data_IF_449400786799
#
_entry.id   IF_449400786799
#
_cell.length_a   1.000
_cell.length_b   1.000
_cell.length_c   1.000
_cell.angle_alpha   90.00
_cell.angle_beta   90.00
_cell.angle_gamma   90.00
#
_symmetry.space_group_name_H-M   'P 1'
#
loop_
_entity.id
_entity.type
_entity.pdbx_description
1 polymer ?
#
# COMPACT_ATOMS: atom_id res chain seq x y z
N UNK A 1 68.15 44.14 14.85
CA UNK A 1 68.25 43.32 13.15
C UNK A 1 67.66 43.53 11.99
N UNK A 2 68.11 44.31 11.22
CA UNK A 2 68.36 44.42 10.08
C UNK A 2 67.75 43.42 8.95
N UNK A 3 66.70 44.23 7.89
CA UNK A 3 66.98 44.49 6.68
C UNK A 3 67.12 43.64 5.64
N UNK A 4 66.64 43.67 4.50
CA UNK A 4 65.92 44.95 3.84
C UNK A 4 64.62 45.14 3.08
N UNK A 5 63.67 45.49 2.21
CA UNK A 5 64.11 46.85 2.06
C UNK A 5 63.99 47.27 0.52
N UNK A 6 63.25 47.79 -0.65
CA UNK A 6 63.26 48.54 -1.58
C UNK A 6 62.84 47.80 -2.25
N UNK A 7 62.03 48.27 -3.72
CA UNK A 7 61.82 49.30 -4.21
C UNK A 7 62.75 49.40 -5.36
N UNK A 8 61.81 49.91 -7.01
CA UNK A 8 60.83 50.36 -7.44
C UNK A 8 61.21 51.01 -8.67
N UNK A 9 59.90 51.45 -9.80
CA UNK A 9 60.15 52.48 -11.23
C UNK A 9 61.06 51.67 -12.14
N UNK A 10 60.72 51.98 -13.44
CA UNK A 10 59.61 52.90 -13.88
C UNK A 10 59.62 53.24 -15.37
N UNK A 11 58.66 53.09 -16.36
CA UNK A 11 58.75 53.81 -17.65
C UNK A 11 58.57 52.86 -18.80
N UNK A 12 57.54 53.04 -19.92
CA UNK A 12 57.49 53.62 -21.02
C UNK A 12 58.64 53.82 -21.96
N UNK A 13 58.78 53.81 -23.21
CA UNK A 13 57.87 54.05 -24.36
C UNK A 13 57.87 53.36 -25.62
N UNK A 14 56.45 52.75 -25.96
CA UNK A 14 55.85 53.36 -27.43
C UNK A 14 56.37 52.86 -28.81
N UNK A 15 55.84 53.67 -30.16
CA UNK A 15 55.69 53.01 -31.58
C UNK A 15 56.02 51.73 -31.64
N UNK A 16 55.44 51.33 -32.44
CA UNK A 16 54.62 51.10 -33.82
C UNK A 16 53.15 50.97 -34.53
N UNK A 17 52.95 52.08 -35.71
CA UNK A 17 51.76 51.37 -36.98
C UNK A 17 51.16 50.45 -36.71
N UNK A 18 49.83 50.25 -36.84
CA UNK A 18 48.86 51.15 -37.80
C UNK A 18 49.07 51.22 -38.94
N UNK A 19 47.92 50.90 -40.23
CA UNK A 19 47.44 50.50 -41.51
C UNK A 19 48.05 49.40 -41.95
N UNK A 20 47.28 48.85 -42.69
CA UNK A 20 45.88 48.74 -43.40
C UNK A 20 45.66 47.38 -43.59
N UNK A 21 43.98 46.88 -43.46
CA UNK A 21 43.29 47.03 -44.26
C UNK A 21 42.96 45.67 -45.68
N UNK A 22 41.57 45.32 -44.97
CA UNK A 22 40.75 44.93 -46.55
C UNK A 22 40.86 43.28 -46.98
N UNK A 23 39.24 42.21 -47.09
CA UNK A 23 38.81 41.51 -48.15
C UNK A 23 39.11 39.78 -47.74
N UNK A 24 37.71 39.44 -47.52
CA UNK A 24 37.64 38.05 -48.10
C UNK A 24 38.12 37.15 -46.82
N UNK A 25 37.57 36.65 -46.21
CA UNK A 25 35.93 35.57 -46.30
C UNK A 25 34.86 36.01 -45.44
N UNK A 26 33.61 36.08 -46.07
CA UNK A 26 32.62 35.88 -45.26
C UNK A 26 32.21 34.38 -44.67
N UNK A 27 32.79 34.00 -43.94
CA UNK A 27 32.17 32.96 -43.40
C UNK A 27 31.16 33.04 -42.25
N UNK A 28 29.20 33.86 -42.62
CA UNK A 28 28.50 33.38 -41.49
C UNK A 28 28.06 32.38 -40.88
N UNK A 29 29.14 31.89 -39.73
CA UNK A 29 28.47 31.56 -38.83
C UNK A 29 27.25 31.61 -38.02
N UNK A 30 26.38 31.21 -38.51
CA UNK A 30 24.73 31.22 -38.14
C UNK A 30 24.78 30.51 -36.67
N UNK A 31 25.45 31.10 -35.47
CA UNK A 31 25.48 30.61 -34.10
C UNK A 31 24.08 30.84 -33.80
N UNK A 32 22.72 29.77 -34.53
CA UNK A 32 21.84 29.55 -33.53
C UNK A 32 21.82 29.45 -31.90
N UNK A 33 21.55 30.98 -31.21
CA UNK A 33 22.00 30.96 -30.27
C UNK A 33 21.14 31.18 -29.41
N UNK A 34 21.23 31.00 -27.77
CA UNK A 34 20.13 30.84 -26.84
C UNK A 34 19.15 32.61 -27.13
N UNK A 35 17.85 32.09 -27.85
CA UNK A 35 17.14 33.29 -27.62
C UNK A 35 17.18 34.20 -26.28
N UNK A 36 17.99 35.35 -26.55
CA UNK A 36 17.54 36.10 -25.39
C UNK A 36 16.67 36.88 -24.62
N UNK A 37 15.86 37.29 -26.11
CA UNK A 37 14.44 37.97 -26.40
C UNK A 37 13.38 37.28 -25.96
N UNK A 38 13.01 36.07 -25.72
CA UNK A 38 12.10 34.87 -25.40
C UNK A 38 11.57 35.05 -26.85
N UNK A 39 10.91 33.65 -27.26
CA UNK A 39 10.44 33.32 -28.41
C UNK A 39 9.15 32.62 -28.30
N UNK A 40 8.25 32.44 -29.14
CA UNK A 40 7.60 31.50 -29.09
C UNK A 40 7.69 30.51 -29.76
N UNK A 41 6.58 29.15 -30.19
CA UNK A 41 6.49 28.05 -30.98
C UNK A 41 5.29 27.97 -31.01
N UNK A 42 3.99 28.15 -30.48
CA UNK A 42 3.00 28.59 -30.65
C UNK A 42 2.53 29.73 -30.06
N UNK A 43 1.21 29.82 -30.84
CA UNK A 43 0.10 31.10 -30.09
C UNK A 43 -1.13 31.05 -30.52
N UNK A 44 -2.12 30.71 -29.34
CA UNK A 44 -3.65 30.40 -30.26
C UNK A 44 -4.04 28.92 -30.30
N UNK A 45 -5.29 28.45 -31.06
CA UNK A 45 -5.50 28.02 -31.53
C UNK A 45 -6.41 27.65 -32.42
N UNK A 46 -5.77 26.90 -33.23
CA UNK A 46 -6.21 26.76 -34.95
C UNK A 46 -7.25 26.22 -35.74
N UNK A 47 -7.75 25.49 -34.85
CA UNK A 47 -8.87 24.38 -35.39
C UNK A 47 -8.67 23.21 -34.80
N UNK A 48 -9.99 22.30 -35.52
CA UNK A 48 -9.64 20.81 -34.61
C UNK A 48 -8.36 20.06 -35.39
N UNK A 49 -7.76 19.19 -34.70
CA UNK A 49 -6.82 18.49 -34.90
C UNK A 49 -7.68 17.09 -35.89
N UNK A 50 -6.82 17.43 -37.39
CA UNK A 50 -7.08 16.31 -38.32
C UNK A 50 -7.16 15.17 -37.67
N UNK A 51 -6.27 14.20 -37.13
CA UNK A 51 -5.74 13.00 -36.32
C UNK A 51 -6.58 12.66 -35.35
N UNK A 52 -7.07 13.28 -34.72
CA UNK A 52 -7.99 13.29 -33.61
C UNK A 52 -9.39 13.81 -33.06
N UNK A 53 -10.22 13.18 -33.52
CA UNK A 53 -11.66 13.27 -33.19
C UNK A 53 -12.03 14.74 -32.24
N UNK A 54 -12.70 15.72 -32.35
CA UNK A 54 -12.92 16.28 -31.16
C UNK A 54 -11.80 16.94 -30.32
N UNK A 55 -10.38 16.83 -30.81
CA UNK A 55 -10.13 17.55 -30.30
C UNK A 55 -8.99 18.97 -30.66
N UNK A 56 -9.09 20.20 -29.68
CA UNK A 56 -8.38 21.49 -30.58
C UNK A 56 -7.07 21.58 -30.57
N UNK A 57 -6.34 21.96 -31.42
CA UNK A 57 -5.19 22.18 -31.74
C UNK A 57 -4.57 23.03 -31.77
N UNK A 58 -2.95 23.50 -31.39
CA UNK A 58 -2.46 24.80 -31.37
C UNK A 58 -1.80 25.18 -32.40
N UNK A 59 -1.64 26.83 -32.92
CA UNK A 59 -1.37 27.47 -34.43
C UNK A 59 0.30 27.54 -34.02
N UNK A 60 0.82 27.06 -35.15
CA UNK A 60 2.32 27.48 -35.20
C UNK A 60 2.87 29.22 -35.49
N UNK A 61 3.68 29.70 -33.99
CA UNK A 61 3.83 30.51 -34.06
C UNK A 61 5.67 30.93 -33.74
N UNK A 62 6.48 31.61 -34.25
CA UNK A 62 7.71 31.80 -34.53
C UNK A 62 7.77 33.25 -33.55
N UNK A 63 7.23 34.28 -33.32
CA UNK A 63 7.54 35.02 -32.97
C UNK A 63 7.65 35.79 -31.06
N UNK A 64 7.74 37.07 -30.93
CA UNK A 64 8.41 36.82 -29.24
C UNK A 64 6.91 37.04 -28.29
N UNK A 65 6.93 37.11 -27.00
CA UNK A 65 5.66 36.40 -26.50
C UNK A 65 4.91 37.67 -26.26
N UNK A 66 3.47 37.68 -26.17
CA UNK A 66 2.42 38.05 -26.31
C UNK A 66 1.84 38.54 -25.01
N UNK A 67 1.70 39.70 -24.29
CA UNK A 67 1.08 39.96 -22.96
C UNK A 67 -0.42 39.33 -22.90
N UNK A 68 -0.83 38.80 -21.61
CA UNK A 68 -1.68 38.58 -21.67
C UNK A 68 -3.21 39.14 -21.49
N UNK A 69 -4.31 38.84 -20.94
CA UNK A 69 -5.36 39.13 -20.52
C UNK A 69 -5.63 39.04 -19.09
N UNK A 70 -5.88 40.38 -18.59
CA UNK A 70 -6.25 40.31 -17.04
C UNK A 70 -6.71 39.24 -16.24
N UNK A 71 -8.05 39.12 -16.82
CA UNK A 71 -8.93 37.69 -16.68
C UNK A 71 -8.19 36.27 -16.45
N UNK A 72 -6.91 36.01 -18.03
CA UNK A 72 -6.63 34.98 -17.91
C UNK A 72 -5.37 34.88 -17.04
N UNK A 73 -4.88 36.07 -16.84
CA UNK A 73 -3.64 36.06 -15.35
C UNK A 73 -4.35 35.66 -14.78
N UNK A 74 -5.35 36.00 -13.72
CA UNK A 74 -6.22 35.55 -12.92
C UNK A 74 -6.20 33.77 -12.80
N UNK A 75 -6.66 32.94 -13.72
CA UNK A 75 -7.32 32.08 -14.23
C UNK A 75 -6.00 31.11 -13.71
N UNK A 76 -4.87 31.32 -14.75
CA UNK A 76 -3.29 31.34 -14.53
C UNK A 76 -2.70 30.91 -13.81
N UNK A 77 -2.82 32.10 -12.56
CA UNK A 77 -2.66 32.02 -11.24
C UNK A 77 -3.25 31.03 -10.24
N UNK A 78 -4.67 31.01 -10.47
CA UNK A 78 -5.07 29.70 -9.47
C UNK A 78 -4.57 28.28 -9.92
N UNK A 79 -3.95 28.45 -11.50
CA UNK A 79 -3.73 26.86 -11.66
C UNK A 79 -1.99 26.31 -11.72
N UNK A 80 -1.52 28.05 -11.83
CA UNK A 80 0.03 28.09 -12.16
C UNK A 80 0.53 28.94 -11.47
N UNK A 81 0.83 28.79 -10.04
CA UNK A 81 1.31 30.42 -9.07
C UNK A 81 2.71 30.44 -9.20
N UNK A 82 3.49 29.09 -9.55
CA UNK A 82 4.78 29.44 -9.33
C UNK A 82 5.33 30.13 -10.93
N UNK A 83 4.40 30.13 -12.24
CA UNK A 83 4.73 30.22 -13.65
C UNK A 83 4.89 31.51 -13.62
N UNK A 84 3.69 32.30 -13.05
CA UNK A 84 3.16 33.74 -12.36
C UNK A 84 4.25 34.75 -11.76
N UNK A 85 4.43 34.06 -10.19
CA UNK A 85 5.25 33.96 -9.55
C UNK A 85 6.68 34.67 -10.19
N UNK A 86 7.14 33.42 -11.70
CA UNK A 86 8.47 33.98 -12.04
C UNK A 86 8.34 35.02 -12.99
N UNK A 87 7.34 34.93 -13.97
CA UNK A 87 7.23 35.86 -15.26
C UNK A 87 6.23 37.14 -15.17
N UNK A 88 5.82 37.32 -13.79
CA UNK A 88 5.10 38.53 -13.77
C UNK A 88 5.81 39.83 -13.22
N UNK A 89 5.66 40.98 -14.44
CA UNK A 89 6.44 41.96 -14.04
C UNK A 89 5.57 42.88 -13.93
N UNK A 90 5.21 43.95 -12.65
CA UNK A 90 4.25 44.80 -12.32
C UNK A 90 2.69 44.43 -12.71
N UNK A 91 2.32 43.40 -12.27
CA UNK A 91 1.07 42.44 -12.45
C UNK A 91 0.83 42.14 -14.03
N UNK A 92 1.78 42.41 -15.12
CA UNK A 92 1.72 42.06 -16.75
C UNK A 92 2.18 40.98 -16.52
N UNK A 93 1.76 39.94 -17.45
CA UNK A 93 2.60 38.82 -18.08
C UNK A 93 2.89 38.69 -19.34
N UNK A 94 3.78 38.59 -19.82
CA UNK A 94 3.89 38.06 -21.38
C UNK A 94 4.21 36.39 -21.63
N UNK A 95 3.52 36.15 -22.73
CA UNK A 95 3.33 34.18 -22.63
C UNK A 95 3.00 33.98 -23.68
N UNK A 96 3.48 33.01 -24.31
CA UNK A 96 3.18 32.36 -25.36
C UNK A 96 2.07 31.67 -25.57
N UNK A 97 0.95 31.98 -24.83
CA UNK A 97 -0.33 31.53 -24.87
C UNK A 97 -1.29 32.56 -24.92
N UNK A 98 -3.07 32.52 -25.23
CA UNK A 98 -4.19 32.95 -25.30
C UNK A 98 -4.88 32.60 -23.92
N UNK A 99 -5.71 33.65 -23.94
CA UNK A 99 -6.83 32.60 -22.84
C UNK A 99 -7.75 31.66 -23.38
N UNK A 100 -8.03 31.24 -24.19
CA UNK A 100 -8.20 30.00 -24.98
C UNK A 100 -7.73 28.76 -24.76
N UNK A 101 -6.55 29.04 -24.81
CA UNK A 101 -5.27 28.08 -24.42
C UNK A 101 -5.12 27.59 -23.16
N UNK A 102 -5.13 28.95 -21.99
CA UNK A 102 -5.06 28.23 -20.67
C UNK A 102 -6.52 28.21 -20.69
N UNK A 103 -7.97 28.37 -20.70
CA UNK A 103 -8.38 27.26 -20.12
C UNK A 103 -8.83 26.10 -21.23
N UNK A 104 -8.21 25.72 -21.59
CA UNK A 104 -8.00 24.28 -22.73
C UNK A 104 -6.61 23.76 -21.65
N UNK A 105 -6.19 24.20 -21.23
CA UNK A 105 -4.84 23.62 -20.38
C UNK A 105 -5.84 23.37 -19.11
N UNK A 106 -6.52 24.16 -18.37
CA UNK A 106 -6.73 23.81 -17.36
C UNK A 106 -7.56 22.54 -17.57
N UNK A 107 -8.41 22.23 -18.34
CA UNK A 107 -9.98 21.35 -18.63
C UNK A 107 -8.82 19.80 -18.80
N UNK A 108 -7.57 19.88 -20.13
CA UNK A 108 -7.15 18.86 -20.04
C UNK A 108 -6.41 18.34 -18.38
N UNK A 109 -5.35 19.09 -18.05
CA UNK A 109 -5.16 18.71 -16.73
C UNK A 109 -5.86 18.43 -16.02
N UNK A 110 -7.24 19.10 -15.92
CA UNK A 110 -8.38 17.96 -14.56
C UNK A 110 -8.27 16.57 -14.23
N UNK A 111 -8.10 15.39 -15.22
CA UNK A 111 -8.19 14.65 -15.23
C UNK A 111 -7.27 14.35 -14.32
N UNK A 112 -6.28 14.62 -14.31
CA UNK A 112 -5.07 14.14 -14.06
C UNK A 112 -4.58 14.58 -12.97
N UNK A 113 -4.91 15.94 -12.13
CA UNK A 113 -5.01 16.69 -11.14
C UNK A 113 -6.51 15.67 -9.88
N UNK A 114 -7.48 15.37 -10.72
CA UNK A 114 -8.41 14.89 -9.81
C UNK A 114 -7.80 13.43 -9.29
N UNK A 115 -7.05 12.84 -10.21
CA UNK A 115 -6.37 11.35 -9.63
C UNK A 115 -5.16 11.99 -8.49
N UNK A 116 -4.45 13.12 -8.66
CA UNK A 116 -3.25 13.10 -7.97
C UNK A 116 -3.73 14.04 -7.06
N UNK A 117 -4.84 14.60 -6.50
CA UNK A 117 -5.05 15.66 -5.54
C UNK A 117 -5.20 15.27 -3.93
N UNK A 118 -4.88 13.93 -3.70
CA UNK A 118 -4.15 13.79 -2.54
C UNK A 118 -3.08 14.29 -1.52
N UNK A 119 -2.40 14.24 -2.91
CA UNK A 119 -0.97 14.75 -2.46
C UNK A 119 -0.58 16.34 -3.00
N UNK A 120 -0.46 17.26 -2.79
CA UNK A 120 -0.82 18.70 -3.27
C UNK A 120 0.67 18.89 -3.51
N UNK A 121 1.91 18.42 -2.96
CA UNK A 121 3.14 18.69 -3.79
C UNK A 121 3.37 17.41 -4.66
N UNK A 122 2.64 16.54 -5.05
CA UNK A 122 2.24 15.81 -6.28
C UNK A 122 2.10 16.93 -7.50
N UNK A 123 0.45 17.15 -6.89
CA UNK A 123 0.00 18.18 -7.98
C UNK A 123 0.66 19.15 -8.49
N UNK A 124 1.50 19.58 -7.37
CA UNK A 124 1.83 21.08 -7.69
C UNK A 124 3.43 20.50 -8.69
N UNK A 125 3.95 19.49 -8.60
CA UNK A 125 4.93 19.18 -9.38
C UNK A 125 4.55 19.12 -11.11
N UNK A 126 3.77 18.66 -10.79
CA UNK A 126 3.00 17.49 -11.89
C UNK A 126 2.15 18.74 -12.72
N UNK A 127 1.89 19.99 -12.38
CA UNK A 127 0.97 20.93 -12.92
C UNK A 127 2.70 21.84 -13.93
N UNK A 128 3.54 21.59 -13.19
CA UNK A 128 5.19 22.50 -14.00
C UNK A 128 5.50 22.18 -15.58
N UNK A 129 5.23 20.56 -15.54
CA UNK A 129 5.20 20.11 -16.88
C UNK A 129 4.25 20.98 -18.16
N UNK A 130 3.14 20.80 -17.63
CA UNK A 130 2.30 21.56 -18.69
C UNK A 130 2.20 23.06 -18.68
N UNK A 131 2.13 23.56 -17.36
CA UNK A 131 2.38 25.03 -17.65
C UNK A 131 3.24 25.91 -18.03
N UNK A 132 4.64 25.33 -17.73
CA UNK A 132 5.75 25.99 -18.82
C UNK A 132 5.53 24.94 -21.00
N UNK A 133 5.16 24.53 -20.14
CA UNK A 133 5.29 23.52 -22.06
C UNK A 133 4.30 24.65 -22.78
N UNK A 134 3.14 25.09 -22.05
CA UNK A 134 1.87 25.72 -22.73
C UNK A 134 2.53 27.26 -23.13
N UNK A 135 2.64 27.98 -21.74
CA UNK A 135 2.51 29.61 -21.62
C UNK A 135 4.05 29.93 -21.38
N UNK A 136 5.13 29.22 -21.26
CA UNK A 136 6.63 30.08 -21.21
C UNK A 136 6.68 31.02 -22.16
N UNK A 137 7.46 32.11 -21.81
CA UNK A 137 7.93 33.15 -22.76
C UNK A 137 9.02 32.38 -23.88
N UNK A 138 9.86 31.16 -22.99
CA UNK A 138 11.25 30.89 -23.54
C UNK A 138 11.06 29.69 -24.91
N UNK A 139 10.00 29.36 -25.12
CA UNK A 139 9.51 27.88 -25.05
C UNK A 139 10.29 27.31 -26.36
N UNK A 140 11.01 28.36 -27.48
CA UNK A 140 11.83 27.92 -28.59
C UNK A 140 13.41 27.44 -27.89
N UNK A 141 13.72 27.56 -26.23
CA UNK A 141 14.76 26.87 -25.70
C UNK A 141 14.42 25.83 -25.70
N UNK A 142 13.14 24.99 -25.32
CA UNK A 142 13.04 23.13 -24.77
C UNK A 142 11.87 22.54 -25.79
N UNK A 143 11.41 23.28 -26.71
CA UNK A 143 10.71 22.36 -27.86
C UNK A 143 10.55 22.83 -29.02
N UNK A 144 10.42 22.17 -30.31
CA UNK A 144 10.26 22.22 -31.22
C UNK A 144 9.29 21.27 -31.91
N UNK A 145 8.53 22.28 -33.35
CA UNK A 145 7.57 21.22 -33.52
C UNK A 145 8.25 19.99 -34.60
N UNK A 146 7.85 19.18 -34.83
CA UNK A 146 8.09 17.84 -35.17
C UNK A 146 6.86 17.68 -36.50
N UNK A 147 5.48 18.06 -36.35
CA UNK A 147 4.72 17.84 -37.29
C UNK A 147 3.18 18.44 -37.46
N UNK A 148 3.06 18.94 -38.40
CA UNK A 148 2.05 19.98 -38.64
C UNK A 148 1.10 19.45 -39.87
N UNK A 149 -0.21 19.57 -39.73
CA UNK A 149 -1.72 19.37 -40.40
C UNK A 149 -2.26 20.46 -41.16
N UNK A 150 -3.13 20.50 -41.96
CA UNK A 150 -4.50 21.85 -42.32
C UNK A 150 -5.47 20.57 -40.95
N UNK A 151 -5.96 22.05 -40.29
CA UNK A 151 -7.14 21.37 -39.50
C UNK A 151 -8.35 20.89 -40.39
N UNK A 152 -9.44 20.45 -39.75
CA UNK A 152 -10.18 19.78 -41.03
C UNK A 152 -11.67 20.68 -40.75
N UNK A 153 -11.83 21.69 -39.81
CA UNK A 153 -12.70 22.78 -39.88
C UNK A 153 -12.26 24.36 -40.84
N UNK A 154 -11.28 24.90 -40.29
CA UNK A 154 -10.85 26.53 -40.66
C UNK A 154 -9.98 25.66 -41.36
N UNK A 155 -9.38 25.04 -41.90
CA UNK A 155 -8.10 24.63 -43.13
C UNK A 155 -6.71 25.73 -42.44
N UNK A 156 -6.45 25.88 -41.44
CA UNK A 156 -5.58 26.54 -40.41
C UNK A 156 -4.22 25.42 -40.83
N UNK A 157 -3.42 25.62 -40.56
CA UNK A 157 -1.73 25.19 -40.45
C UNK A 157 -2.24 24.88 -38.77
N UNK A 158 -2.13 22.95 -38.16
CA UNK A 158 -2.19 23.41 -36.68
C UNK A 158 -1.28 22.38 -36.44
N UNK A 159 -0.60 22.24 -35.45
CA UNK A 159 0.31 21.46 -35.00
C UNK A 159 -0.01 19.97 -34.74
N UNK A 160 0.71 19.36 -34.66
CA UNK A 160 0.07 17.65 -34.77
C UNK A 160 1.39 16.69 -33.61
N UNK A 161 2.14 17.33 -33.90
CA UNK A 161 3.18 16.85 -32.95
C UNK A 161 4.36 17.73 -32.50
N UNK A 162 4.99 17.87 -31.05
CA UNK A 162 6.03 18.32 -30.55
C UNK A 162 7.09 17.51 -30.49
N UNK A 163 8.44 17.90 -30.38
CA UNK A 163 9.17 17.57 -29.50
C UNK A 163 9.87 18.63 -27.89
N UNK A 164 9.56 17.76 -27.31
CA UNK A 164 9.64 18.38 -25.43
C UNK A 164 11.14 18.46 -25.01
N UNK A 165 11.86 18.91 -24.91
CA UNK A 165 13.74 18.73 -24.25
C UNK A 165 13.25 18.87 -22.47
N UNK A 166 13.67 17.97 -22.15
CA UNK A 166 12.91 17.72 -20.20
C UNK A 166 14.29 17.35 -19.76
N UNK A 167 14.88 17.64 -18.52
CA UNK A 167 15.95 17.18 -17.63
C UNK A 167 15.75 16.09 -17.16
N UNK A 168 16.72 14.92 -16.74
CA UNK A 168 15.33 13.51 -16.33
C UNK A 168 15.59 14.08 -14.95
N UNK A 169 16.75 14.38 -14.07
CA UNK A 169 16.21 15.00 -12.95
C UNK A 169 15.12 15.93 -12.57
N UNK A 170 14.41 16.55 -13.48
CA UNK A 170 13.08 17.24 -13.34
C UNK A 170 11.96 16.26 -13.32
N UNK A 171 12.01 15.10 -14.53
CA UNK A 171 11.16 14.10 -14.65
C UNK A 171 10.82 12.83 -13.62
N UNK A 172 12.40 12.40 -12.94
CA UNK A 172 12.02 11.65 -12.31
C UNK A 172 11.54 12.72 -11.09
N UNK A 173 12.11 13.67 -10.50
CA UNK A 173 11.88 14.22 -9.44
C UNK A 173 9.92 14.74 -9.46
N UNK A 174 9.38 14.78 -10.64
CA UNK A 174 7.86 15.11 -10.86
C UNK A 174 7.57 13.38 -10.66
N UNK A 175 7.86 12.79 -10.90
CA UNK A 175 7.69 10.90 -10.82
C UNK A 175 7.54 10.52 -9.37
N UNK A 176 8.85 10.76 -9.06
CA UNK A 176 9.12 10.53 -7.20
C UNK A 176 8.20 11.10 -6.33
N UNK A 177 7.92 12.47 -6.27
CA UNK A 177 6.75 13.08 -5.73
C UNK A 177 5.43 12.49 -5.79
N UNK A 178 4.61 11.83 -6.96
CA UNK A 178 3.77 11.11 -7.39
C UNK A 178 3.58 9.38 -7.52
N UNK A 179 4.80 9.18 -7.33
CA UNK A 179 4.24 7.48 -7.62
C UNK A 179 4.15 6.40 -6.03
N UNK A 180 3.58 7.12 -5.65
CA UNK A 180 3.22 6.43 -4.27
C UNK A 180 1.57 6.83 -4.12
N UNK A 181 0.70 8.16 -4.84
CA UNK A 181 -0.42 8.69 -4.41
C UNK A 181 -1.45 7.42 -4.52
N UNK A 182 -1.92 7.38 -3.32
CA UNK A 182 -3.21 6.46 -3.69
C UNK A 182 -4.39 6.38 -4.18
N UNK A 183 -5.21 5.51 -4.86
CA UNK A 183 -6.35 5.46 -5.48
C UNK A 183 -7.57 4.29 -4.38
N UNK A 184 -8.04 4.98 -3.81
CA UNK A 184 -8.74 4.17 -2.63
C UNK A 184 -9.76 3.69 -3.30
N UNK A 185 -10.50 3.63 -4.35
CA UNK A 185 -11.35 3.03 -4.93
C UNK A 185 -10.99 1.85 -5.46
N UNK A 186 -9.36 1.46 -6.15
CA UNK A 186 -8.54 0.36 -6.71
C UNK A 186 -7.92 -0.49 -5.36
N UNK A 187 -7.90 0.72 -4.54
CA UNK A 187 -6.26 0.10 -3.38
C UNK A 187 -4.77 0.13 -3.60
N UNK A 188 -4.72 0.32 -4.73
CA UNK A 188 -3.36 0.76 -6.32
C UNK A 188 -3.46 2.34 -6.06
N UNK A 189 -2.22 2.62 -6.42
CA UNK A 189 -1.32 3.98 -6.63
C UNK A 189 -1.96 4.40 -8.02
N UNK A 190 -2.57 5.82 -7.80
CA UNK A 190 -3.00 6.56 -9.14
C UNK A 190 -2.25 5.95 -10.35
N UNK A 191 -0.86 6.57 -9.97
CA UNK A 191 0.05 5.98 -11.04
C UNK A 191 -0.41 4.90 -12.36
N UNK A 192 -0.87 4.20 -11.17
CA UNK A 192 -1.43 2.28 -12.33
C UNK A 192 -1.60 2.64 -13.34
N UNK A 193 -2.95 3.64 -13.20
CA UNK A 193 -3.55 3.88 -13.99
C UNK A 193 -3.30 4.53 -15.17
N UNK A 194 -2.43 5.75 -14.87
CA UNK A 194 -1.61 6.97 -15.53
C UNK A 194 -0.38 6.77 -16.11
N UNK A 195 0.35 5.44 -16.14
CA UNK A 195 1.37 4.47 -16.69
C UNK A 195 1.13 3.34 -18.18
N UNK A 196 -0.46 3.26 -18.16
CA UNK A 196 -0.69 2.34 -19.05
C UNK A 196 -0.07 0.95 -18.93
N UNK A 197 0.51 0.21 -20.14
CA UNK A 197 0.69 -0.96 -19.88
C UNK A 197 1.52 -1.68 -18.79
N UNK A 198 2.48 -0.46 -18.31
CA UNK A 198 3.55 -0.88 -17.23
C UNK A 198 2.65 -0.76 -15.84
N UNK A 199 1.81 -0.53 -15.52
CA UNK A 199 1.48 -0.71 -14.29
C UNK A 199 1.58 0.51 -13.11
N UNK A 200 1.78 0.28 -11.83
CA UNK A 200 2.27 1.15 -11.02
C UNK A 200 3.99 0.00 -10.97
N UNK A 201 4.00 -1.07 -10.92
CA UNK A 201 5.41 -1.90 -10.96
C UNK A 201 6.62 -1.27 -11.66
N UNK A 202 6.19 -1.64 -12.94
CA UNK A 202 6.95 -1.17 -13.75
C UNK A 202 7.00 0.19 -14.37
N UNK A 203 6.17 1.41 -13.84
CA UNK A 203 6.84 2.16 -14.10
C UNK A 203 7.98 3.03 -13.79
N UNK A 204 8.31 4.08 -14.76
CA UNK A 204 9.58 4.59 -14.54
C UNK A 204 9.11 6.39 -14.72
N UNK A 205 9.72 7.69 -14.49
CA UNK A 205 9.53 9.04 -14.96
C UNK A 205 9.25 8.84 -16.21
N UNK A 206 9.85 8.70 -17.00
CA UNK A 206 10.15 8.28 -18.57
C UNK A 206 9.34 7.77 -19.10
N UNK A 207 8.89 6.13 -18.49
CA UNK A 207 7.48 5.60 -18.72
C UNK A 207 5.93 6.62 -18.92
N UNK A 208 6.13 7.07 -18.12
CA UNK A 208 5.00 8.34 -17.61
C UNK A 208 5.09 9.09 -18.41
N UNK A 209 5.93 10.09 -18.58
CA UNK A 209 5.79 10.91 -19.40
C UNK A 209 5.46 10.81 -20.58
N UNK A 210 6.26 9.74 -21.28
CA UNK A 210 6.00 9.20 -22.52
C UNK A 210 4.63 8.74 -22.79
N UNK A 211 4.06 7.91 -21.68
CA UNK A 211 2.70 8.21 -21.64
C UNK A 211 1.36 8.99 -21.63
N UNK A 212 1.90 10.11 -21.02
CA UNK A 212 1.17 11.47 -20.66
C UNK A 212 1.12 11.87 -22.34
N UNK A 213 2.12 12.23 -22.73
CA UNK A 213 2.38 12.52 -23.80
C UNK A 213 2.05 11.55 -25.03
N UNK A 214 1.65 10.57 -25.32
CA UNK A 214 1.14 9.71 -26.37
C UNK A 214 -0.40 10.01 -26.51
N UNK A 215 -0.98 9.88 -28.04
CA UNK A 215 -2.06 10.53 -28.22
C UNK A 215 -2.98 8.84 -28.08
N UNK A 216 -2.78 7.66 -28.24
CA UNK A 216 -3.03 6.15 -28.15
C UNK A 216 -3.26 6.11 -26.66
N UNK A 217 -3.43 6.74 -25.19
CA UNK A 217 -4.60 7.12 -24.30
C UNK A 217 -5.33 7.68 -24.53
N UNK A 218 -6.21 8.79 -25.45
CA UNK A 218 -6.95 9.10 -25.70
C UNK A 218 -7.19 10.52 -24.87
N UNK A 219 -6.53 10.83 -23.96
CA UNK A 219 -6.13 12.20 -23.12
C UNK A 219 -5.78 13.03 -23.71
N UNK A 220 -4.40 12.78 -24.61
CA UNK A 220 -3.53 14.16 -25.07
C UNK A 220 -4.19 14.40 -26.61
N UNK A 221 -3.87 15.42 -26.64
CA UNK A 221 -4.59 16.29 -27.82
C UNK A 221 -4.21 16.21 -29.07
N UNK A 222 -2.34 16.09 -28.81
CA UNK A 222 -0.98 16.22 -29.91
C UNK A 222 -0.21 15.03 -29.37
N UNK A 223 0.41 14.48 -30.74
CA UNK A 223 1.49 14.30 -29.75
C UNK A 223 2.69 14.68 -29.15
N UNK A 224 2.88 14.43 -27.81
CA UNK A 224 4.68 15.54 -27.24
C UNK A 224 5.38 14.10 -27.43
N UNK A 225 6.65 14.38 -27.66
CA UNK A 225 7.84 13.14 -28.23
C UNK A 225 8.83 13.99 -26.74
N UNK A 226 8.68 13.38 -25.52
CA UNK A 226 10.21 13.80 -24.85
C UNK A 226 11.20 13.20 -24.92
N UNK A 227 12.38 14.53 -24.80
CA UNK A 227 13.71 13.55 -25.31
C UNK A 227 13.75 14.47 -23.77
N UNK A 228 14.99 13.17 -23.24
CA UNK A 228 15.40 13.39 -21.59
C UNK A 228 16.95 13.42 -21.82
N UNK A 229 17.43 14.88 -21.44
CA UNK A 229 18.37 15.76 -22.15
C UNK A 229 18.58 16.55 -20.56
N UNK A 230 19.85 16.63 -19.49
CA UNK A 230 20.10 17.03 -18.69
C UNK A 230 21.40 18.31 -18.80
N UNK A 231 22.24 18.53 -20.20
CA UNK A 231 22.45 19.41 -20.32
C UNK A 231 22.33 20.79 -21.66
N UNK A 232 22.36 21.94 -21.62
CA UNK A 232 22.53 22.39 -22.47
C UNK A 232 23.54 22.47 -23.38
N UNK A 233 23.06 22.19 -24.96
CA UNK A 233 23.57 21.90 -25.83
C UNK A 233 24.11 23.24 -26.73
N UNK A 234 23.99 24.46 -26.13
CA UNK A 234 23.95 25.75 -26.91
C UNK A 234 22.92 26.01 -27.83
N UNK A 235 22.45 25.60 -28.44
CA UNK A 235 21.10 25.20 -29.30
C UNK A 235 19.65 25.47 -28.29
N UNK A 236 19.86 24.39 -27.31
CA UNK A 236 18.72 24.01 -26.62
C UNK A 236 19.09 23.76 -25.03
N UNK A 237 18.05 24.56 -24.14
CA UNK A 237 18.00 24.21 -22.77
C UNK A 237 16.99 23.73 -22.46
N UNK A 238 17.28 22.18 -21.59
CA UNK A 238 16.43 21.59 -21.61
C UNK A 238 15.01 22.10 -20.04
N UNK A 239 14.00 21.60 -20.38
CA UNK A 239 13.22 22.35 -19.19
C UNK A 239 13.48 21.70 -18.03
N UNK A 240 13.82 22.75 -17.28
CA UNK A 240 14.26 21.98 -15.87
C UNK A 240 13.69 23.48 -14.37
N UNK A 241 12.69 22.41 -13.91
CA UNK A 241 12.19 23.22 -12.65
C UNK A 241 12.32 22.94 -11.00
N UNK A 242 12.46 23.78 -10.62
CA UNK A 242 12.52 23.19 -8.72
C UNK A 242 11.28 22.13 -8.28
N UNK A 243 11.30 20.90 -8.39
CA UNK A 243 10.99 20.06 -7.55
C UNK A 243 10.50 20.12 -5.86
N UNK A 244 10.07 20.04 -5.60
CA UNK A 244 9.77 19.50 -4.05
C UNK A 244 9.48 18.23 -3.80
N UNK A 245 10.36 17.58 -2.58
CA UNK A 245 9.93 16.37 -2.20
C UNK A 245 8.45 15.99 -1.77
N UNK A 246 7.29 14.92 -1.92
CA UNK A 246 6.41 14.72 -1.64
C UNK A 246 6.59 14.90 0.24
N UNK A 247 7.67 14.53 0.92
CA UNK A 247 8.20 15.04 2.25
C UNK A 247 7.80 16.18 2.68
N UNK A 248 8.04 17.14 2.31
CA UNK A 248 8.06 18.50 2.24
C UNK A 248 6.55 19.33 1.82
N UNK A 249 6.08 20.10 2.71
CA UNK A 249 4.76 21.19 1.91
C UNK A 249 5.58 21.77 0.60
N UNK A 250 4.18 22.29 0.24
CA UNK A 250 4.55 23.21 -1.34
C UNK A 250 4.99 24.97 -0.35
N UNK A 251 4.35 24.98 0.70
CA UNK A 251 4.23 26.34 1.09
C UNK A 251 3.77 26.82 2.74
N UNK A 252 3.97 27.63 3.60
CA UNK A 252 3.74 27.70 4.63
C UNK A 252 2.38 27.12 5.13
N UNK A 253 1.52 27.44 4.81
CA UNK A 253 0.30 27.33 4.61
C UNK A 253 -0.24 25.78 4.55
N UNK A 254 0.50 24.88 3.64
CA UNK A 254 -0.02 23.41 3.39
C UNK A 254 0.80 22.82 3.97
N UNK A 255 0.08 21.33 4.53
CA UNK A 255 1.24 20.10 5.09
C UNK A 255 2.17 19.37 4.10
N UNK A 256 2.92 18.57 4.16
CA UNK A 256 3.49 17.29 3.23
C UNK A 256 2.44 16.58 3.23
N UNK A 257 2.74 15.84 2.34
CA UNK A 257 1.66 14.41 2.21
C UNK A 257 1.83 13.69 2.67
N UNK A 258 0.80 12.70 2.88
CA UNK A 258 0.19 11.65 4.22
C UNK A 258 1.58 10.24 3.31
N UNK A 259 1.85 9.45 4.68
CA UNK A 259 3.01 8.82 4.37
C UNK A 259 2.30 8.05 3.43
N UNK A 260 1.21 7.18 3.58
CA UNK A 260 -0.05 6.73 2.68
C UNK A 260 0.13 7.26 1.07
N UNK A 261 0.42 8.10 0.83
CA UNK A 261 0.42 8.82 -0.38
C UNK A 261 1.75 9.07 -1.18
N UNK A 262 3.06 8.97 -0.21
CA UNK A 262 4.21 8.97 -0.31
C UNK A 262 5.02 8.53 0.62
N UNK A 263 5.97 7.56 0.63
CA UNK A 263 6.77 7.15 1.60
C UNK A 263 7.56 7.36 2.24
N UNK A 264 8.44 8.45 1.49
CA UNK A 264 9.19 9.29 2.04
C UNK A 264 8.79 10.24 3.08
N UNK A 265 7.90 10.45 3.37
CA UNK A 265 6.84 10.86 4.27
C UNK A 265 6.36 10.20 5.42
N UNK A 266 6.76 8.83 5.63
CA UNK A 266 6.90 8.02 6.60
C UNK A 266 7.61 8.19 7.92
N UNK A 267 7.11 8.49 9.28
CA UNK A 267 8.07 8.03 10.49
C UNK A 267 8.22 6.13 10.47
N UNK A 268 9.82 6.36 10.75
CA UNK A 268 10.49 4.97 11.49
C UNK A 268 9.36 4.34 12.20
N UNK A 269 8.68 3.18 11.69
CA UNK A 269 7.89 1.84 12.69
C UNK A 269 8.73 1.92 13.96
N UNK A 270 7.44 1.67 15.01
CA UNK A 270 8.32 1.22 16.71
C UNK A 270 8.37 -0.13 16.48
N UNK A 271 9.57 -0.66 16.94
CA UNK A 271 9.82 -1.97 17.50
C UNK A 271 8.73 -2.98 17.55
N UNK A 272 8.54 -4.01 16.90
CA UNK A 272 7.42 -5.08 17.15
C UNK A 272 7.34 -5.29 18.62
N UNK A 273 6.10 -5.80 19.16
CA UNK A 273 5.65 -6.05 20.30
C UNK A 273 6.29 -7.31 20.57
N UNK A 274 7.13 -7.40 21.56
CA UNK A 274 7.66 -8.74 22.31
C UNK A 274 6.19 -10.07 21.93
N UNK A 275 6.54 -11.30 21.39
CA UNK A 275 6.09 -12.63 21.32
C UNK A 275 4.82 -12.92 22.97
N UNK A 276 4.02 -13.04 22.49
CA UNK A 276 3.60 -13.95 23.65
C UNK A 276 4.29 -14.44 24.60
N UNK A 277 4.55 -14.52 25.75
CA UNK A 277 5.42 -15.54 26.65
C UNK A 277 4.74 -16.85 26.91
N UNK A 278 5.64 -17.28 26.90
CA UNK A 278 5.69 -19.16 27.25
C UNK A 278 4.44 -19.37 28.33
N UNK A 279 3.64 -19.91 28.74
CA UNK A 279 3.03 -20.37 29.85
C UNK A 279 3.87 -19.92 30.99
N UNK A 280 4.20 -19.53 31.67
CA UNK A 280 4.77 -19.61 33.13
C UNK A 280 4.45 -19.31 34.50
N UNK A 281 4.66 -20.41 35.40
CA UNK A 281 4.58 -19.69 36.53
C UNK A 281 5.74 -19.73 37.23
N UNK A 282 5.88 -18.46 38.16
CA UNK A 282 6.98 -18.20 38.60
C UNK A 282 8.29 -17.60 38.06
N UNK A 283 8.10 -17.46 37.04
CA UNK A 283 9.36 -17.46 36.10
C UNK A 283 10.44 -19.10 35.46
N UNK A 284 9.15 -19.97 35.60
CA UNK A 284 9.28 -21.51 35.39
C UNK A 284 8.10 -21.97 34.53
N UNK A 285 8.52 -22.97 33.62
CA UNK A 285 7.74 -23.06 32.34
C UNK A 285 6.08 -23.81 33.23
N UNK A 286 5.14 -23.39 32.71
CA UNK A 286 3.90 -23.90 33.79
C UNK A 286 3.50 -24.94 33.83
N UNK A 287 3.16 -25.80 32.51
CA UNK A 287 3.13 -27.56 32.90
C UNK A 287 4.42 -27.94 33.26
N UNK A 288 5.65 -27.49 33.22
CA UNK A 288 6.36 -28.28 34.02
C UNK A 288 6.26 -28.44 35.59
N UNK A 289 5.97 -27.27 36.29
CA UNK A 289 5.66 -26.49 37.66
C UNK A 289 4.15 -27.89 38.02
N UNK A 290 2.99 -27.56 37.11
CA UNK A 290 1.91 -28.73 37.21
C UNK A 290 2.15 -30.28 37.33
N UNK A 291 3.43 -30.46 36.43
CA UNK A 291 3.66 -31.84 36.59
C UNK A 291 4.57 -32.13 37.63
N UNK A 292 5.24 -31.06 37.99
CA UNK A 292 5.81 -31.46 39.54
C UNK A 292 5.00 -31.51 40.66
N UNK A 293 4.01 -31.19 40.50
CA UNK A 293 3.15 -30.85 41.64
C UNK A 293 2.59 -32.18 41.94
N UNK A 294 1.57 -32.78 40.58
CA UNK A 294 1.17 -34.11 40.70
C UNK A 294 2.20 -35.22 40.74
N UNK A 295 3.21 -35.22 40.35
CA UNK A 295 3.94 -36.33 40.85
C UNK A 295 4.51 -35.97 42.39
N UNK A 296 4.36 -34.85 43.27
CA UNK A 296 5.14 -34.96 44.65
C UNK A 296 3.27 -35.31 45.51
N UNK A 297 1.91 -35.21 44.76
CA UNK A 297 1.11 -35.64 45.29
C UNK A 297 0.94 -37.24 45.03
N UNK A 298 0.85 -37.21 43.72
CA UNK A 298 1.11 -39.34 43.81
C UNK A 298 2.00 -39.92 44.77
N UNK A 299 3.51 -39.82 44.47
CA UNK A 299 4.52 -40.11 45.30
C UNK A 299 4.95 -39.72 46.87
N UNK A 300 3.76 -38.66 47.34
CA UNK A 300 3.23 -38.96 48.78
C UNK A 300 2.50 -39.57 49.00
N UNK A 301 1.03 -39.93 48.27
CA UNK A 301 0.27 -40.62 48.47
C UNK A 301 0.77 -42.27 48.65
N UNK A 302 1.91 -42.55 47.28
CA UNK A 302 2.13 -43.88 47.50
C UNK A 302 2.93 -44.22 48.71
N UNK A 303 3.60 -43.48 48.84
CA UNK A 303 4.80 -43.41 50.42
C UNK A 303 4.59 -43.55 51.49
N UNK A 304 2.81 -42.65 51.41
CA UNK A 304 1.86 -43.05 52.74
C UNK A 304 1.21 -44.21 52.58
N UNK A 305 1.02 -44.98 51.51
CA UNK A 305 0.62 -46.81 51.67
C UNK A 305 2.20 -47.44 52.27
N UNK A 306 2.22 -47.11 51.46
CA UNK A 306 4.16 -47.95 51.36
C UNK A 306 4.39 -48.15 52.73
N UNK A 307 4.32 -46.82 52.98
CA UNK A 307 5.16 -46.98 54.93
C UNK A 307 3.80 -47.46 55.70
N UNK A 308 2.55 -47.40 55.59
CA UNK A 308 1.60 -47.85 56.54
C UNK A 308 1.00 -48.94 56.36
N UNK A 309 1.60 -49.52 55.11
CA UNK A 309 1.84 -51.17 55.02
C UNK A 309 2.76 -52.21 55.46
N UNK A 310 3.68 -51.40 55.17
CA UNK A 310 5.35 -51.91 55.95
C UNK A 310 5.23 -51.94 57.60
N UNK A 311 4.97 -50.72 57.90
CA UNK A 311 4.69 -50.59 59.68
C UNK A 311 3.74 -51.16 59.80
N UNK A 312 2.57 -51.83 59.13
CA UNK A 312 1.40 -52.70 59.63
C UNK A 312 1.95 -54.19 59.26
N UNK A 313 2.93 -54.43 58.54
CA UNK A 313 3.82 -55.74 58.90
C UNK A 313 4.94 -56.11 59.58
N UNK A 314 5.48 -54.79 59.94
CA UNK A 314 6.38 -54.97 61.05
C UNK A 314 6.28 -54.91 62.61
N UNK A 315 4.70 -54.17 62.65
CA UNK A 315 4.18 -54.23 63.35
C UNK A 315 3.65 -55.55 64.06
N UNK A 316 2.76 -56.75 63.07
CA UNK A 316 2.84 -57.74 62.78
C UNK A 316 3.55 -58.95 63.26
N UNK A 317 5.01 -58.42 62.92
CA UNK A 317 5.88 -59.93 62.87
C UNK A 317 6.60 -59.51 64.31
N UNK A 318 6.84 -58.43 64.56
CA UNK A 318 7.11 -58.29 66.18
C UNK A 318 5.82 -58.92 67.65
N UNK A 319 4.46 -58.62 66.58
CA UNK A 319 3.63 -59.72 67.47
C UNK A 319 3.61 -61.07 67.66
N UNK A 320 4.12 -61.36 66.14
CA UNK A 320 3.90 -62.89 65.74
C UNK A 320 5.41 -63.48 66.63
N UNK A 321 6.40 -62.56 66.65
CA UNK A 321 7.62 -63.23 67.05
C UNK A 321 7.21 -63.47 69.23
N UNK A 322 6.02 -62.52 69.76
CA UNK A 322 5.72 -62.93 71.09
C UNK A 322 4.70 -63.92 71.42
N UNK A 323 4.14 -64.86 70.44
CA UNK A 323 2.73 -65.29 70.70
C UNK A 323 3.50 -67.01 69.79
N UNK A 324 3.55 -67.97 70.66
CA UNK A 324 3.62 -69.19 70.10
C UNK A 324 2.03 -69.82 71.07
N UNK A 325 1.31 -69.43 70.39
CA UNK A 325 0.29 -70.50 70.76
C UNK A 325 -0.73 -69.92 69.97
N UNK A 326 -1.47 -71.04 69.18
CA UNK A 326 -3.16 -71.20 68.43
C UNK A 326 -4.09 -70.55 69.55
N UNK A 327 -4.80 -68.79 68.23
CA UNK A 327 -5.90 -68.40 69.19
C UNK A 327 -6.24 -67.81 67.49
N UNK A 328 -7.32 -67.92 67.28
CA UNK A 328 -8.03 -66.71 66.14
C UNK A 328 -7.77 -65.41 65.98
N UNK A 329 -7.37 -64.96 65.28
CA UNK A 329 -6.95 -63.34 65.11
C UNK A 329 -8.18 -62.59 64.82
N UNK A 330 -8.82 -62.26 66.36
CA UNK A 330 -9.54 -60.81 66.10
C UNK A 330 -9.92 -60.13 64.78
N UNK A 331 -10.92 -59.80 64.06
CA UNK A 331 -10.64 -59.16 62.84
C UNK A 331 -10.43 -57.50 63.46
N UNK A 332 -9.79 -56.70 62.43
CA UNK A 332 -9.38 -55.05 63.01
C UNK A 332 -10.53 -54.57 62.33
N UNK A 333 -10.87 -53.15 63.03
CA UNK A 333 -11.79 -52.67 62.62
C UNK A 333 -12.51 -52.23 60.97
N UNK A 334 -11.17 -52.05 60.60
CA UNK A 334 -11.58 -52.00 58.87
C UNK A 334 -11.90 -53.26 58.02
N UNK A 335 -11.51 -54.33 58.54
CA UNK A 335 -12.60 -55.49 58.11
C UNK A 335 -13.09 -55.86 59.07
N UNK A 336 -14.21 -55.78 60.14
CA UNK A 336 -14.91 -55.71 60.56
C UNK A 336 -16.15 -54.89 59.78
N UNK A 337 -15.86 -53.64 59.53
CA UNK A 337 -16.33 -52.46 58.52
C UNK A 337 -16.75 -52.92 57.03
N UNK A 338 -15.52 -53.72 56.13
CA UNK A 338 -15.55 -54.59 54.95
C UNK A 338 -16.52 -55.49 55.53
N UNK A 339 -16.37 -56.16 56.36
CA UNK A 339 -17.28 -57.72 56.07
C UNK A 339 -18.51 -57.47 56.76
N UNK A 340 -18.74 -56.17 57.28
CA UNK A 340 -20.53 -55.68 57.85
C UNK A 340 -20.81 -55.05 56.61
N UNK A 341 -20.07 -54.30 55.50
CA UNK A 341 -20.38 -53.77 54.42
C UNK A 341 -20.81 -54.70 53.60
N UNK A 342 -19.73 -56.06 53.13
CA UNK A 342 -20.35 -56.98 52.06
C UNK A 342 -21.27 -58.30 52.91
N UNK A 343 -21.83 -58.35 54.08
CA UNK A 343 -22.66 -58.80 54.30
C UNK A 343 -24.38 -58.12 54.17
N UNK A 344 -23.74 -56.39 54.48
CA UNK A 344 -25.04 -55.85 54.44
C UNK A 344 -25.14 -55.45 52.50
N UNK A 345 -24.55 -55.72 51.79
CA UNK A 345 -24.43 -55.47 50.47
C UNK A 345 -24.94 -56.84 49.87
N UNK A 346 -24.57 -58.08 50.46
CA UNK A 346 -25.32 -59.45 49.94
C UNK A 346 -26.95 -59.54 50.30
N UNK A 347 -27.28 -59.18 51.97
CA UNK A 347 -28.31 -59.21 52.27
C UNK A 347 -28.74 -58.01 51.39
N UNK A 348 -28.60 -57.37 51.11
CA UNK A 348 -29.76 -56.16 49.58
C UNK A 348 -29.80 -56.26 48.69
N UNK A 349 -28.62 -56.84 48.12
CA UNK A 349 -28.69 -57.44 46.39
C UNK A 349 -29.57 -58.77 46.47
N UNK A 350 -29.21 -59.96 47.43
CA UNK A 350 -30.48 -60.69 47.86
C UNK A 350 -31.55 -61.30 47.83
N UNK A 351 -32.23 -59.96 48.75
CA UNK A 351 -33.27 -59.63 48.90
C UNK A 351 -33.96 -58.79 47.30
N UNK A 352 -33.20 -57.73 47.13
CA UNK A 352 -33.33 -57.32 45.70
C UNK A 352 -33.78 -58.35 44.99
N UNK A 353 -32.71 -59.10 44.44
CA UNK A 353 -32.32 -60.25 43.46
C UNK A 353 -33.95 -61.45 43.78
N UNK A 354 -33.80 -61.81 44.84
CA UNK A 354 -35.12 -62.68 45.17
C UNK A 354 -36.68 -62.07 45.09
N UNK A 355 -36.81 -60.55 45.02
CA UNK A 355 -37.86 -59.88 44.49
C UNK A 355 -38.05 -59.96 43.36
N UNK A 356 -37.39 -59.30 42.50
CA UNK A 356 -37.18 -59.71 41.23
C UNK A 356 -37.27 -61.07 40.31
N UNK A 357 -37.09 -62.30 41.32
CA UNK A 357 -36.71 -63.34 40.68
C UNK A 357 -38.57 -64.23 41.35
N UNK A 358 -39.06 -63.64 41.79
CA UNK A 358 -40.29 -64.52 42.66
C UNK A 358 -41.61 -63.57 41.68
N UNK A 359 -41.03 -62.24 41.39
CA UNK A 359 -41.91 -61.39 40.51
C UNK A 359 -41.31 -61.15 38.92
N UNK A 360 -41.39 -62.23 38.08
CA UNK A 360 -40.23 -61.61 37.48
C UNK A 360 -40.95 -61.06 35.86
N UNK A 361 -42.05 -61.14 36.06
CA UNK A 361 -43.32 -60.28 35.14
C UNK A 361 -43.97 -59.18 35.25
N UNK A 362 -43.44 -58.61 36.79
CA UNK A 362 -44.35 -57.48 37.08
C UNK A 362 -42.67 -56.45 37.02
N UNK A 363 -41.95 -56.79 37.35
CA UNK A 363 -40.37 -56.31 37.32
C UNK A 363 -39.94 -56.40 35.40
N UNK A 364 -40.34 -56.97 34.81
CA UNK A 364 -39.94 -56.72 32.94
C UNK A 364 -41.24 -55.55 32.57
N UNK A 365 -42.74 -55.93 33.17
CA UNK A 365 -43.50 -55.03 32.77
C UNK A 365 -43.49 -53.59 33.00
N UNK A 366 -42.53 -52.75 34.58
CA UNK A 366 -42.61 -52.23 34.92
C UNK A 366 -40.77 -51.59 34.30
N UNK A 367 -40.15 -52.36 33.90
CA UNK A 367 -38.33 -51.59 33.32
C UNK A 367 -39.06 -51.59 32.20
N UNK A 368 -39.95 -52.17 30.80
CA UNK A 368 -40.50 -51.82 30.29
C UNK A 368 -40.89 -50.71 29.66
N UNK A 369 -41.95 -50.44 30.55
CA UNK A 369 -42.85 -49.29 31.00
C UNK A 369 -41.94 -47.78 30.94
N UNK A 370 -40.93 -48.07 32.03
CA UNK A 370 -40.03 -47.12 32.77
C UNK A 370 -38.94 -46.99 31.27
N UNK A 371 -38.57 -48.37 30.30
CA UNK A 371 -37.57 -48.11 29.76
C UNK A 371 -38.02 -46.93 28.22
N UNK A 372 -39.47 -47.35 27.87
CA UNK A 372 -40.77 -46.72 26.92
C UNK A 372 -40.67 -45.49 27.65
N UNK A 373 -40.94 -45.13 28.74
CA UNK A 373 -41.22 -43.63 29.12
C UNK A 373 -40.26 -42.88 28.68
N UNK A 374 -38.85 -43.53 28.97
CA UNK A 374 -37.84 -42.67 29.38
C UNK A 374 -37.02 -42.01 27.57
N UNK A 375 -37.13 -43.04 26.96
CA UNK A 375 -37.07 -43.40 25.68
C UNK A 375 -38.32 -42.29 24.41
N UNK A 376 -39.66 -42.16 25.19
CA UNK A 376 -40.20 -41.22 24.25
C UNK A 376 -39.76 -39.65 23.75
N UNK A 377 -38.95 -39.38 25.00
CA UNK A 377 -38.09 -38.16 24.90
C UNK A 377 -37.10 -38.04 23.60
N UNK A 378 -37.02 -39.02 23.20
CA UNK A 378 -36.27 -38.32 21.60
C UNK A 378 -36.73 -37.93 20.52
N UNK A 379 -37.89 -38.11 20.38
CA UNK A 379 -38.75 -37.26 19.79
C UNK A 379 -38.91 -35.88 20.08
N UNK A 380 -38.25 -35.32 20.81
CA UNK A 380 -38.23 -34.01 21.01
C UNK A 380 -36.44 -33.86 20.62
N UNK A 381 -35.32 -34.43 20.24
CA UNK A 381 -34.08 -34.83 20.44
C UNK A 381 -34.36 -33.61 18.98
N UNK A 382 -33.50 -32.21 18.99
CA UNK A 382 -33.05 -31.21 17.75
C UNK A 382 -31.24 -31.14 18.19
N UNK A 383 -31.42 -31.48 16.74
CA UNK A 383 -30.03 -31.73 16.35
C UNK A 383 -29.33 -30.45 15.83
N UNK A 384 -27.79 -29.85 16.52
CA UNK A 384 -27.13 -28.60 15.89
C UNK A 384 -26.51 -29.08 15.02
N UNK A 385 -26.44 -28.70 13.54
CA UNK A 385 -25.54 -28.73 12.37
C UNK A 385 -24.69 -27.82 12.40
N UNK A 386 -25.43 -26.23 12.36
CA UNK A 386 -24.26 -25.23 12.16
C UNK A 386 -22.66 -24.93 12.87
N UNK A 387 -21.64 -25.19 12.08
CA UNK A 387 -20.49 -25.33 12.97
C UNK A 387 -20.23 -24.39 13.87
N UNK A 388 -21.02 -23.24 13.48
CA UNK A 388 -21.12 -21.68 14.21
C UNK A 388 -21.83 -21.51 15.40
N UNK A 389 -22.90 -23.09 15.73
CA UNK A 389 -23.77 -22.61 16.94
C UNK A 389 -22.45 -23.39 18.22
N UNK A 390 -22.35 -25.04 17.17
CA UNK A 390 -21.31 -25.92 17.98
C UNK A 390 -19.52 -25.32 18.46
N UNK A 391 -19.05 -24.87 17.73
CA UNK A 391 -17.43 -24.25 17.69
C UNK A 391 -17.65 -22.73 18.91
N UNK A 392 -18.57 -22.05 18.79
CA UNK A 392 -18.51 -20.48 19.87
C UNK A 392 -20.33 -20.45 20.28
N UNK A 393 -19.60 -20.08 21.36
CA UNK A 393 -20.49 -19.69 22.89
C UNK A 393 -21.46 -18.76 22.41
N UNK A 394 -22.68 -18.58 22.30
CA UNK A 394 -23.56 -17.97 22.33
C UNK A 394 -23.36 -16.05 23.75
N UNK A 395 -22.79 -16.26 24.26
CA UNK A 395 -22.24 -15.39 25.05
C UNK A 395 -20.64 -15.09 24.74
N UNK A 396 -20.12 -15.41 23.98
CA UNK A 396 -18.50 -14.94 23.64
C UNK A 396 -18.53 -13.85 23.37
N UNK A 397 -17.15 -12.83 22.92
CA UNK A 397 -16.96 -12.02 22.45
C UNK A 397 -17.04 -11.90 21.23
N UNK A 398 -17.01 -12.86 20.36
CA UNK A 398 -16.55 -13.16 18.65
C UNK A 398 -18.14 -13.44 18.42
N UNK A 399 -18.88 -14.05 19.13
CA UNK A 399 -20.19 -13.87 18.85
C UNK A 399 -20.66 -12.48 18.86
N UNK A 400 -20.89 -11.76 19.79
CA UNK A 400 -21.36 -10.70 19.62
C UNK A 400 -21.06 -9.12 18.97
N UNK A 401 -19.30 -9.58 18.23
CA UNK A 401 -19.11 -9.01 17.54
C UNK A 401 -19.78 -8.64 15.99
N UNK A 402 -19.71 -10.84 16.15
CA UNK A 402 -20.68 -11.20 14.53
C UNK A 402 -21.69 -10.54 14.64
N UNK A 403 -22.70 -10.78 15.89
CA UNK A 403 -24.07 -10.49 15.36
C UNK A 403 -24.62 -8.69 15.61
N UNK A 404 -23.57 -7.82 15.96
CA UNK A 404 -23.23 -6.76 15.49
C UNK A 404 -23.07 -6.36 14.43
N UNK A 405 -22.39 -6.74 13.78
CA UNK A 405 -21.79 -6.54 12.61
C UNK A 405 -22.40 -7.26 11.64
N UNK A 406 -23.14 -8.62 11.40
CA UNK A 406 -24.76 -8.74 10.50
C UNK A 406 -25.63 -7.98 10.82
N UNK A 407 -26.32 -7.33 12.00
CA UNK A 407 -27.17 -6.66 11.80
C UNK A 407 -27.43 -4.99 11.44
N UNK A 408 -25.99 -4.93 11.28
CA UNK A 408 -25.70 -3.61 10.87
C UNK A 408 -24.54 -3.37 9.65
N UNK A 409 -24.41 -4.19 8.82
CA UNK A 409 -23.83 -4.54 7.53
C UNK A 409 -24.39 -5.60 6.49
N UNK A 410 -25.56 -6.47 7.08
CA UNK A 410 -25.35 -7.98 6.62
C UNK A 410 -25.01 -8.67 6.86
N UNK A 411 -25.05 -9.92 7.14
CA UNK A 411 -24.31 -10.94 6.82
C UNK A 411 -23.13 -11.64 5.76
N UNK A 412 -21.89 -11.10 6.03
CA UNK A 412 -21.07 -11.59 4.99
C UNK A 412 -21.07 -12.18 3.80
N UNK A 413 -20.70 -12.62 2.79
CA UNK A 413 -21.54 -13.23 1.86
C UNK A 413 -21.05 -14.74 1.53
N UNK A 414 -20.95 -15.60 1.14
CA UNK A 414 -20.87 -16.81 1.10
C UNK A 414 -19.76 -16.82 -0.84
N UNK A 415 -18.64 -17.18 -0.28
CA UNK A 415 -17.33 -17.66 -1.39
C UNK A 415 -17.65 -19.05 -1.94
N UNK A 416 -17.66 -19.25 -2.98
CA UNK A 416 -17.32 -20.47 -3.85
C UNK A 416 -16.03 -20.03 -4.97
N UNK A 417 -15.11 -21.17 -4.07
CA UNK A 417 -14.25 -20.70 -5.02
C UNK A 417 -13.43 -21.77 -5.73
N UNK A 418 -13.17 -21.74 -7.01
CA UNK A 418 -12.30 -23.22 -8.09
C UNK A 418 -11.06 -22.90 -8.51
N UNK A 419 -10.49 -23.09 -7.71
CA UNK A 419 -8.92 -23.09 -8.26
C UNK A 419 -8.61 -24.38 -9.67
N UNK A 420 -8.49 -23.83 -10.66
CA UNK A 420 -7.77 -24.73 -12.14
C UNK A 420 -6.47 -24.63 -11.77
N UNK A 421 -5.78 -25.58 -12.51
CA UNK A 421 -4.07 -26.24 -12.39
C UNK A 421 -4.13 -26.33 -14.04
N UNK A 422 -2.82 -26.14 -14.87
CA UNK A 422 -2.45 -26.50 -15.90
C UNK A 422 -1.92 -27.72 -15.35
N UNK A 423 -2.19 -29.15 -16.37
CA UNK A 423 -1.20 -30.21 -15.91
C UNK A 423 -0.43 -30.89 -17.45
N UNK A 424 0.77 -30.73 -16.83
CA UNK A 424 2.06 -30.75 -17.92
C UNK A 424 2.73 -29.80 -18.59
N UNK A 425 2.48 -28.44 -17.70
CA UNK A 425 3.11 -27.23 -17.96
C UNK A 425 4.39 -26.97 -17.23
N UNK A 426 5.64 -26.81 -17.05
CA UNK A 426 6.78 -26.34 -15.63
C UNK A 426 5.56 -24.87 -15.64
N UNK A 427 6.32 -24.57 -13.79
CA UNK A 427 5.33 -23.56 -13.09
C UNK A 427 6.37 -22.31 -13.81
N UNK A 428 7.28 -22.84 -14.13
CA UNK A 428 8.50 -21.22 -15.04
C UNK A 428 7.75 -20.71 -16.07
N UNK A 429 7.13 -21.36 -17.43
CA UNK A 429 6.55 -21.21 -18.57
C UNK A 429 5.11 -20.76 -18.01
N UNK A 430 4.77 -20.61 -17.17
CA UNK A 430 3.06 -20.71 -16.71
C UNK A 430 2.88 -18.87 -16.51
N UNK A 431 3.69 -18.44 -15.86
CA UNK A 431 3.73 -17.14 -15.37
C UNK A 431 3.92 -15.67 -16.61
N UNK A 432 4.25 -16.12 -17.55
CA UNK A 432 4.30 -15.05 -18.40
C UNK A 432 3.13 -15.56 -19.77
N UNK A 433 2.54 -16.28 -19.29
CA UNK A 433 1.36 -16.59 -20.82
C UNK A 433 -0.37 -16.62 -19.85
N UNK A 434 -0.34 -16.51 -18.88
CA UNK A 434 -1.95 -16.92 -17.91
C UNK A 434 -2.43 -15.38 -17.71
N UNK A 435 -3.11 -14.71 -18.73
CA UNK A 435 -3.90 -13.43 -17.65
C UNK A 435 -4.89 -14.02 -16.90
N UNK A 436 -4.96 -12.73 -15.95
CA UNK A 436 -5.99 -13.70 -14.72
C UNK A 436 -7.16 -13.51 -15.27
N UNK A 437 -7.79 -14.78 -15.40
CA UNK A 437 -9.62 -14.86 -15.61
C UNK A 437 -10.30 -14.70 -14.47
N UNK A 438 -10.65 -13.25 -14.56
CA UNK A 438 -11.68 -12.91 -13.31
C UNK A 438 -12.86 -13.32 -13.88
N UNK A 439 -13.90 -14.64 -13.65
CA UNK A 439 -14.92 -14.72 -13.81
C UNK A 439 -15.71 -13.81 -13.11
N UNK A 440 -16.62 -12.96 -13.58
CA UNK A 440 -17.42 -12.03 -13.07
C UNK A 440 -19.03 -12.20 -13.07
#
# INVERSE_FOLDING_TARGET
MKDQVGAAQGGRTCWIAVVTLVLLITCGQDVWGIDAEGKCVWYGQCGSNPLLFGKTANCPYSGPPKPLETASVLSLTAACPEFVQEYSVNGTISTCCDGTQVNALLTQMAAGLAMLQRCPTCVRNFRLNFCYMTCSPYQSNFMDITGTANASDTKKTVITSVKVHVANKFVEGVYRSCQDVSMPSTGDAAISLMCGAWGAQYCTGQRWFNYMGSTSNGFSPFQINYAYEDVSNGTTKPLNKTIIPCSEPVDENSRACACVDCKDACPVPPPLPPLPQPFDILGYDGLAVIMVFFFLLISSAFLTVYICFTCRTQSLDIAASMQSSSDVGEPNQIERLGASMEDSLERLFRAWGSMCAEHPWTVLIVGVILAVGMSVGIIFLRVTTDPVELWASPLSRARKEKDYFDRNFEPFYRTEMLIIRPVGVDPATAHESMPAITIW
#
